data_IF_557870526974
#
_entry.id   IF_557870526974
#
_cell.length_a   1.000
_cell.length_b   1.000
_cell.length_c   1.000
_cell.angle_alpha   90.00
_cell.angle_beta   90.00
_cell.angle_gamma   90.00
#
_symmetry.space_group_name_H-M   'P 1'
#
loop_
_entity.id
_entity.type
_entity.pdbx_description
1 polymer ?
#
# COMPACT_ATOMS: atom_id res chain seq x y z
N UNK A 1 -69.48 -31.72 20.07
CA UNK A 1 -67.73 -32.53 19.58
C UNK A 1 -67.20 -31.44 19.08
N UNK A 2 -65.98 -30.90 19.47
CA UNK A 2 -64.85 -31.10 20.33
C UNK A 2 -64.10 -29.65 20.48
N UNK A 3 -63.77 -29.46 21.52
CA UNK A 3 -62.39 -28.93 22.78
C UNK A 3 -61.35 -29.05 22.02
N UNK A 4 -60.83 -27.93 21.56
CA UNK A 4 -59.44 -28.30 21.79
C UNK A 4 -58.52 -26.97 22.37
N UNK A 5 -57.97 -27.49 23.48
CA UNK A 5 -57.16 -26.89 24.77
C UNK A 5 -55.80 -26.05 24.03
N UNK A 6 -56.18 -24.32 24.61
CA UNK A 6 -55.45 -23.34 24.30
C UNK A 6 -54.37 -23.83 25.86
N UNK A 7 -53.03 -24.70 25.14
CA UNK A 7 -52.03 -25.21 26.01
C UNK A 7 -51.40 -23.26 26.20
N UNK A 8 -51.74 -23.02 27.64
CA UNK A 8 -51.02 -21.77 28.45
C UNK A 8 -49.32 -22.32 28.51
N UNK A 9 -48.39 -21.78 28.08
CA UNK A 9 -47.25 -21.90 28.30
C UNK A 9 -47.01 -21.50 29.76
N UNK A 10 -46.66 -21.93 30.73
CA UNK A 10 -45.85 -21.68 31.54
C UNK A 10 -45.04 -20.41 31.59
N UNK A 11 -44.75 -18.88 31.61
CA UNK A 11 -44.19 -18.21 31.88
C UNK A 11 -42.66 -18.36 32.67
N UNK A 12 -41.52 -18.03 31.97
CA UNK A 12 -40.74 -18.14 33.10
C UNK A 12 -40.85 -17.35 34.42
N UNK A 13 -41.17 -18.02 35.10
CA UNK A 13 -41.51 -16.99 36.88
C UNK A 13 -39.92 -17.16 37.87
N UNK A 14 -39.50 -16.37 37.30
CA UNK A 14 -38.95 -15.13 38.30
C UNK A 14 -37.43 -16.15 38.89
N UNK A 15 -36.55 -15.11 38.94
CA UNK A 15 -35.24 -14.92 38.91
C UNK A 15 -35.54 -14.20 40.46
N UNK A 16 -36.05 -15.02 41.32
CA UNK A 16 -35.60 -14.66 42.80
C UNK A 16 -34.61 -14.27 43.60
N UNK A 17 -34.12 -12.96 43.23
CA UNK A 17 -33.02 -12.59 44.18
C UNK A 17 -33.55 -12.41 45.78
N UNK A 18 -33.82 -13.68 46.16
CA UNK A 18 -33.53 -13.84 47.51
C UNK A 18 -32.39 -13.54 48.53
N UNK A 19 -32.85 -12.94 49.52
CA UNK A 19 -31.82 -11.94 50.33
C UNK A 19 -31.11 -13.61 51.00
N UNK A 20 -29.82 -13.95 51.39
CA UNK A 20 -29.03 -14.57 52.06
C UNK A 20 -29.42 -14.79 53.87
N UNK A 21 -30.26 -13.89 53.93
CA UNK A 21 -30.34 -13.95 55.58
C UNK A 21 -31.90 -14.82 55.69
N UNK A 22 -32.22 -15.83 55.12
CA UNK A 22 -33.22 -16.34 55.21
C UNK A 22 -33.36 -18.18 54.81
N UNK A 23 -31.90 -18.61 55.24
CA UNK A 23 -31.55 -20.22 55.35
C UNK A 23 -32.00 -20.03 57.17
N UNK A 24 -32.95 -21.16 57.41
CA UNK A 24 -33.01 -21.26 58.48
C UNK A 24 -32.84 -23.02 59.14
N UNK A 25 -32.58 -23.53 57.95
CA UNK A 25 -32.28 -25.19 57.56
C UNK A 25 -30.97 -25.24 56.99
N UNK A 26 -30.00 -26.14 57.23
CA UNK A 26 -28.46 -26.57 57.41
C UNK A 26 -28.84 -27.63 55.55
N UNK A 27 -30.00 -28.10 55.56
CA UNK A 27 -30.64 -28.76 54.50
C UNK A 27 -30.29 -27.99 53.22
N UNK A 28 -30.87 -26.59 53.33
CA UNK A 28 -30.87 -25.55 52.44
C UNK A 28 -29.52 -25.00 51.47
N UNK A 29 -28.62 -24.57 53.08
CA UNK A 29 -26.96 -24.42 52.40
C UNK A 29 -26.85 -25.67 52.26
N UNK A 30 -26.88 -27.07 52.30
CA UNK A 30 -26.14 -28.36 51.63
C UNK A 30 -26.59 -28.24 50.04
N UNK A 31 -27.69 -27.62 49.72
CA UNK A 31 -28.41 -27.77 48.42
C UNK A 31 -27.74 -25.89 47.68
N UNK A 32 -27.54 -25.41 48.38
CA UNK A 32 -26.61 -24.24 47.90
C UNK A 32 -25.48 -24.64 47.58
N UNK A 33 -24.48 -25.43 48.85
CA UNK A 33 -23.57 -26.01 48.40
C UNK A 33 -23.06 -26.75 47.36
N UNK A 34 -24.28 -27.69 47.02
CA UNK A 34 -23.85 -28.74 45.93
C UNK A 34 -24.04 -28.11 44.52
N UNK A 35 -24.96 -26.52 44.96
CA UNK A 35 -25.56 -26.19 43.53
C UNK A 35 -24.10 -25.17 43.30
N UNK A 36 -23.37 -24.56 44.06
CA UNK A 36 -22.13 -23.76 43.94
C UNK A 36 -21.22 -24.92 43.46
N UNK A 37 -20.99 -25.79 44.04
CA UNK A 37 -19.85 -27.30 43.37
C UNK A 37 -20.18 -27.32 41.89
N UNK A 38 -21.45 -27.62 41.42
CA UNK A 38 -21.67 -28.08 40.10
C UNK A 38 -20.80 -27.30 39.18
N UNK A 39 -21.00 -25.58 40.01
CA UNK A 39 -20.48 -24.63 38.75
C UNK A 39 -19.12 -24.20 38.63
N UNK A 40 -18.97 -23.97 37.39
CA UNK A 40 -17.01 -23.81 36.76
C UNK A 40 -16.07 -23.29 37.85
N UNK A 41 -15.06 -23.10 37.90
CA UNK A 41 -14.31 -22.17 38.71
C UNK A 41 -14.60 -20.70 38.31
N UNK A 42 -14.66 -20.82 36.82
CA UNK A 42 -15.07 -19.32 36.29
C UNK A 42 -16.54 -19.01 36.70
N UNK A 43 -17.08 -19.30 36.90
CA UNK A 43 -18.59 -18.99 37.58
C UNK A 43 -18.37 -18.64 38.75
N UNK A 44 -17.60 -19.61 39.80
CA UNK A 44 -17.73 -19.46 41.14
C UNK A 44 -16.20 -18.23 41.43
N UNK A 45 -15.76 -17.72 40.09
CA UNK A 45 -14.81 -16.72 40.53
C UNK A 45 -15.69 -15.00 39.98
N UNK A 46 -16.80 -15.33 40.18
CA UNK A 46 -17.96 -14.32 39.97
C UNK A 46 -18.01 -13.42 41.54
N UNK A 47 -17.95 -12.32 41.87
CA UNK A 47 -17.94 -12.02 43.20
C UNK A 47 -18.95 -12.11 44.29
N UNK A 48 -20.29 -12.42 43.12
CA UNK A 48 -21.43 -12.89 44.10
C UNK A 48 -21.15 -14.15 44.20
N UNK A 49 -20.93 -15.07 43.60
CA UNK A 49 -20.93 -16.45 43.35
C UNK A 49 -19.54 -17.06 44.59
N UNK A 50 -18.71 -16.07 44.45
CA UNK A 50 -17.19 -16.57 45.06
C UNK A 50 -17.69 -16.25 46.68
N UNK A 51 -18.41 -15.00 47.23
CA UNK A 51 -18.95 -14.81 48.01
C UNK A 51 -19.86 -15.12 49.18
N UNK A 52 -20.94 -16.13 47.76
CA UNK A 52 -22.23 -17.41 48.32
C UNK A 52 -21.38 -18.73 48.73
N UNK A 53 -19.77 -18.83 48.09
CA UNK A 53 -19.35 -19.81 48.01
C UNK A 53 -18.56 -20.00 49.51
N UNK A 54 -17.78 -18.74 50.02
CA UNK A 54 -17.19 -18.67 51.11
C UNK A 54 -18.20 -18.75 52.45
N UNK A 55 -19.26 -17.89 52.50
CA UNK A 55 -20.69 -18.18 52.80
C UNK A 55 -20.79 -19.45 53.60
N UNK A 56 -21.20 -20.15 52.63
CA UNK A 56 -21.67 -21.58 52.53
C UNK A 56 -20.42 -22.05 53.01
N UNK A 57 -19.48 -22.29 52.43
CA UNK A 57 -18.01 -23.03 53.40
C UNK A 57 -18.36 -22.67 55.02
N UNK A 58 -18.01 -21.40 55.18
CA UNK A 58 -18.14 -21.19 56.91
C UNK A 58 -19.47 -21.50 57.66
N UNK A 59 -20.62 -21.72 56.95
CA UNK A 59 -21.75 -21.97 57.98
C UNK A 59 -21.34 -23.80 57.97
N UNK A 60 -21.04 -23.88 56.53
CA UNK A 60 -21.00 -25.49 56.74
C UNK A 60 -19.56 -26.18 58.07
N UNK A 61 -18.57 -25.31 57.78
CA UNK A 61 -17.41 -25.24 58.66
C UNK A 61 -17.67 -25.16 60.52
N UNK A 62 -18.77 -24.70 60.57
CA UNK A 62 -19.28 -24.65 62.05
C UNK A 62 -20.59 -25.43 62.25
N UNK A 63 -20.70 -26.26 61.20
CA UNK A 63 -21.86 -27.87 61.82
C UNK A 63 -21.00 -29.06 61.17
N UNK A 64 -20.17 -29.16 61.07
CA UNK A 64 -19.28 -30.29 61.08
C UNK A 64 -19.70 -31.53 61.39
N UNK A 65 -20.08 -31.72 62.41
CA UNK A 65 -20.89 -32.77 63.55
C UNK A 65 -22.08 -33.37 62.66
N UNK A 66 -22.48 -32.97 61.83
CA UNK A 66 -23.48 -33.09 60.81
C UNK A 66 -22.88 -34.14 59.53
N UNK A 67 -21.56 -33.98 59.07
CA UNK A 67 -20.62 -34.63 57.89
C UNK A 67 -20.35 -36.21 58.87
N UNK A 68 -20.08 -37.04 58.19
CA UNK A 68 -18.98 -37.95 58.02
C UNK A 68 -17.44 -37.15 58.13
N UNK A 69 -16.79 -38.23 58.74
CA UNK A 69 -14.78 -37.45 58.68
C UNK A 69 -14.41 -36.74 57.83
N UNK A 70 -14.55 -37.69 56.95
CA UNK A 70 -14.00 -37.52 54.86
C UNK A 70 -14.71 -36.24 54.94
N UNK A 71 -16.14 -36.01 54.56
CA UNK A 71 -16.71 -35.24 54.59
C UNK A 71 -16.21 -33.55 55.29
N UNK A 72 -16.04 -34.02 56.18
CA UNK A 72 -15.82 -32.31 57.37
C UNK A 72 -14.64 -31.95 56.87
N UNK A 73 -13.91 -32.95 56.39
CA UNK A 73 -12.34 -32.62 56.06
C UNK A 73 -12.19 -32.12 55.00
N UNK A 74 -12.77 -33.04 53.36
CA UNK A 74 -13.20 -31.73 52.26
C UNK A 74 -13.48 -30.22 52.70
N UNK A 75 -14.46 -30.48 53.23
CA UNK A 75 -15.52 -28.98 53.56
C UNK A 75 -14.06 -28.24 54.36
N UNK A 76 -13.37 -28.52 54.90
CA UNK A 76 -12.27 -27.60 56.10
C UNK A 76 -10.99 -27.34 54.68
N UNK A 77 -10.52 -28.49 54.02
CA UNK A 77 -10.03 -28.13 52.75
C UNK A 77 -10.26 -27.06 51.81
N UNK A 78 -11.18 -27.57 51.34
CA UNK A 78 -12.00 -26.45 50.55
C UNK A 78 -11.92 -25.23 51.14
N UNK A 79 -12.60 -24.69 52.28
CA UNK A 79 -12.94 -23.36 53.05
C UNK A 79 -11.31 -22.74 52.88
N UNK A 80 -10.26 -23.09 53.23
CA UNK A 80 -9.07 -22.85 52.94
C UNK A 80 -8.34 -22.86 51.90
N UNK A 81 -8.39 -23.27 51.24
CA UNK A 81 -7.77 -23.51 49.16
C UNK A 81 -8.80 -22.75 48.16
N UNK A 82 -10.23 -22.46 48.47
CA UNK A 82 -10.71 -21.88 47.48
C UNK A 82 -10.75 -20.56 47.50
N UNK A 83 -10.33 -19.45 48.43
CA UNK A 83 -9.90 -18.21 47.70
C UNK A 83 -8.63 -18.07 46.83
N UNK A 84 -7.73 -18.63 47.32
CA UNK A 84 -6.16 -19.59 46.31
C UNK A 84 -6.62 -19.85 45.05
N UNK A 85 -7.68 -20.99 45.15
CA UNK A 85 -8.40 -21.40 43.73
C UNK A 85 -8.56 -20.36 42.67
N UNK A 86 -9.26 -19.47 43.34
CA UNK A 86 -10.28 -18.27 42.82
C UNK A 86 -8.92 -17.28 42.28
N UNK A 87 -8.16 -16.65 42.82
CA UNK A 87 -7.30 -15.76 42.90
C UNK A 87 -6.88 -16.66 41.51
N UNK A 88 -5.76 -17.87 41.68
CA UNK A 88 -5.20 -18.10 40.32
C UNK A 88 -5.88 -18.37 39.07
N UNK A 89 -7.26 -18.96 39.18
CA UNK A 89 -7.91 -18.90 38.22
C UNK A 89 -8.11 -17.14 37.26
N UNK A 90 -8.11 -16.05 38.56
CA UNK A 90 -8.38 -15.00 37.46
C UNK A 90 -7.20 -14.33 36.96
N UNK A 91 -5.97 -15.01 37.79
CA UNK A 91 -4.16 -14.98 37.18
C UNK A 91 -4.00 -15.26 35.35
N UNK A 92 -4.77 -16.58 35.75
CA UNK A 92 -4.46 -17.44 34.43
C UNK A 92 -5.24 -17.20 33.40
N UNK A 93 -6.25 -17.09 33.52
CA UNK A 93 -7.05 -16.05 32.62
C UNK A 93 -7.17 -14.69 32.14
N UNK A 94 -6.72 -13.74 33.35
CA UNK A 94 -5.92 -12.54 32.53
C UNK A 94 -4.62 -12.89 31.68
N UNK A 95 -3.74 -13.77 31.71
CA UNK A 95 -2.54 -13.96 31.37
C UNK A 95 -2.56 -15.09 30.40
N UNK A 96 -4.25 -15.64 29.87
CA UNK A 96 -4.16 -16.31 28.83
C UNK A 96 -4.85 -15.53 27.81
N UNK A 97 -5.60 -14.32 28.31
CA UNK A 97 -6.34 -13.09 27.02
C UNK A 97 -5.01 -12.21 26.63
N UNK A 98 -4.18 -11.73 27.72
CA UNK A 98 -2.94 -10.94 27.21
C UNK A 98 -2.30 -11.71 26.03
N UNK A 99 -1.74 -12.69 26.24
CA UNK A 99 -1.16 -14.04 25.57
C UNK A 99 -1.77 -13.95 24.33
N UNK A 100 -2.89 -14.32 24.20
CA UNK A 100 -3.46 -14.07 22.68
C UNK A 100 -3.66 -13.09 22.43
N UNK A 101 -3.57 -11.41 22.67
CA UNK A 101 -3.88 -10.38 22.20
C UNK A 101 -2.42 -10.18 21.54
N UNK A 102 -1.07 -10.61 22.28
CA UNK A 102 0.16 -10.20 21.98
C UNK A 102 0.70 -11.23 20.98
N UNK A 103 0.05 -12.47 20.62
CA UNK A 103 -0.04 -13.21 20.02
C UNK A 103 -0.04 -12.87 18.24
N UNK A 104 -1.74 -12.67 18.46
CA UNK A 104 -2.14 -12.01 17.30
C UNK A 104 -1.56 -10.47 17.07
N UNK A 105 -1.15 -9.59 17.72
CA UNK A 105 -0.58 -8.73 17.64
C UNK A 105 1.02 -9.03 16.62
N UNK A 106 1.57 -9.48 17.26
CA UNK A 106 2.60 -10.16 16.46
C UNK A 106 2.66 -10.92 15.26
N UNK A 107 1.58 -11.93 14.92
CA UNK A 107 1.31 -11.78 13.40
C UNK A 107 0.59 -10.99 12.32
N UNK A 108 -0.17 -9.73 12.88
CA UNK A 108 -0.30 -8.64 12.23
C UNK A 108 1.34 -8.05 11.71
N UNK A 109 2.15 -7.80 12.48
CA UNK A 109 3.73 -7.02 12.60
C UNK A 109 4.25 -7.95 11.86
N UNK A 110 4.36 -9.48 11.90
CA UNK A 110 4.95 -10.22 10.91
C UNK A 110 4.35 -9.95 9.80
N UNK A 111 3.01 -9.99 9.21
CA UNK A 111 2.60 -9.77 7.52
C UNK A 111 2.81 -8.45 7.41
N UNK A 112 2.55 -7.10 8.15
CA UNK A 112 3.42 -5.99 7.48
C UNK A 112 4.96 -5.97 7.11
N UNK A 113 5.18 -6.68 7.81
CA UNK A 113 7.57 -6.68 8.06
C UNK A 113 7.68 -7.65 6.75
N UNK A 114 6.66 -8.60 6.57
CA UNK A 114 6.31 -9.28 4.75
C UNK A 114 6.08 -8.81 3.63
N UNK A 115 5.02 -7.72 3.85
CA UNK A 115 4.21 -7.07 2.81
C UNK A 115 5.57 -6.07 2.42
N UNK A 116 5.69 -4.92 3.57
CA UNK A 116 7.05 -3.98 3.22
C UNK A 116 8.40 -4.55 3.09
N UNK A 117 9.22 -5.53 3.31
CA UNK A 117 9.67 -6.00 2.63
C UNK A 117 9.94 -6.34 0.83
N UNK A 118 8.84 -7.25 0.32
CA UNK A 118 8.01 -6.93 -0.85
C UNK A 118 8.63 -5.80 -1.53
N UNK A 119 7.41 -4.99 -1.24
CA UNK A 119 7.29 -3.35 -1.68
C UNK A 119 8.82 -2.45 -2.00
N UNK A 120 9.63 -2.90 -0.65
CA UNK A 120 10.99 -2.49 -0.37
C UNK A 120 12.02 -3.12 -1.92
N UNK A 121 11.87 -4.38 -2.06
CA UNK A 121 12.41 -5.21 -3.13
C UNK A 121 11.82 -4.20 -4.77
N UNK A 122 10.48 -4.25 -4.63
CA UNK A 122 9.52 -3.77 -5.81
C UNK A 122 10.18 -2.33 -6.07
N UNK A 123 10.74 -1.42 -5.33
CA UNK A 123 11.06 -0.24 -5.52
C UNK A 123 12.46 -0.23 -5.99
N UNK A 124 13.55 -0.70 -5.24
CA UNK A 124 14.57 -0.72 -5.63
C UNK A 124 14.88 -1.73 -6.96
N UNK A 125 13.47 -2.30 -7.86
CA UNK A 125 13.99 -2.52 -9.12
C UNK A 125 13.49 -1.50 -10.08
N UNK A 126 12.23 -0.71 -9.60
CA UNK A 126 12.21 0.20 -10.16
C UNK A 126 13.21 1.36 -10.55
N UNK A 127 13.96 1.87 -9.72
CA UNK A 127 14.82 2.66 -9.27
C UNK A 127 15.62 1.92 -10.79
N UNK A 128 16.28 1.10 -10.17
CA UNK A 128 17.45 0.60 -10.51
C UNK A 128 17.53 0.94 -12.28
N UNK A 129 15.95 0.27 -12.82
CA UNK A 129 15.50 0.82 -14.57
C UNK A 129 15.12 1.84 -14.60
N UNK A 130 14.97 2.96 -13.40
CA UNK A 130 15.03 4.43 -13.82
C UNK A 130 16.20 4.99 -13.96
N UNK A 131 17.16 4.36 -13.33
CA UNK A 131 18.91 5.13 -13.76
C UNK A 131 19.25 4.24 -14.82
N UNK A 132 18.78 3.36 -15.29
CA UNK A 132 19.07 2.80 -16.35
C UNK A 132 18.71 3.77 -17.94
N UNK A 133 17.31 3.71 -17.65
CA UNK A 133 17.06 5.05 -18.65
C UNK A 133 17.28 6.56 -18.72
N UNK A 134 17.80 6.75 -17.60
CA UNK A 134 18.26 8.09 -17.38
C UNK A 134 19.01 8.08 -18.14
N UNK A 135 20.40 7.24 -18.18
CA UNK A 135 21.91 6.98 -18.82
C UNK A 135 21.74 7.26 -20.24
N UNK A 136 20.20 6.23 -20.75
CA UNK A 136 20.07 6.16 -21.94
C UNK A 136 19.69 7.33 -22.84
N UNK A 137 18.61 8.21 -21.51
CA UNK A 137 18.41 9.01 -22.30
C UNK A 137 19.27 10.48 -22.40
N UNK A 138 20.25 10.17 -21.69
CA UNK A 138 21.72 11.28 -21.74
C UNK A 138 22.30 11.00 -22.81
N UNK A 139 22.93 9.76 -23.43
CA UNK A 139 23.77 9.29 -24.65
C UNK A 139 22.71 10.32 -25.92
N UNK A 140 20.97 9.91 -25.70
CA UNK A 140 20.41 10.00 -26.72
C UNK A 140 20.52 11.71 -26.80
N UNK A 141 20.76 12.38 -25.98
CA UNK A 141 20.56 14.16 -25.66
C UNK A 141 21.93 14.29 -26.40
N UNK A 142 22.98 13.21 -25.73
CA UNK A 142 24.68 13.89 -26.26
C UNK A 142 24.55 13.63 -27.77
N UNK A 143 23.74 12.98 -28.81
CA UNK A 143 23.82 12.07 -29.85
C UNK A 143 23.22 13.84 -30.89
N UNK A 144 22.29 13.57 -30.00
CA UNK A 144 21.25 15.18 -30.91
C UNK A 144 22.00 16.25 -31.05
N UNK A 145 22.73 16.79 -29.78
CA UNK A 145 23.55 17.49 -29.68
C UNK A 145 24.26 18.05 -30.63
N UNK A 146 25.07 17.05 -30.77
CA UNK A 146 26.20 16.59 -31.43
C UNK A 146 25.65 16.82 -33.16
N UNK A 147 24.69 16.52 -33.62
CA UNK A 147 24.05 16.29 -34.76
C UNK A 147 23.47 18.04 -34.96
N UNK A 148 22.97 18.40 -34.05
CA UNK A 148 22.52 19.69 -34.00
C UNK A 148 23.81 20.81 -33.89
N UNK A 149 24.76 20.32 -33.93
CA UNK A 149 26.04 21.11 -34.00
C UNK A 149 26.89 21.24 -35.20
N UNK A 150 26.87 19.67 -35.96
CA UNK A 150 27.11 19.44 -37.25
C UNK A 150 26.05 19.82 -38.55
N UNK A 151 24.57 19.84 -38.24
CA UNK A 151 24.15 20.63 -39.02
C UNK A 151 24.20 22.09 -38.73
N UNK A 152 24.38 23.01 -37.94
CA UNK A 152 24.73 24.11 -37.59
C UNK A 152 25.79 24.88 -38.26
N UNK A 153 27.23 23.81 -38.50
CA UNK A 153 28.07 24.18 -39.60
C UNK A 153 27.97 24.06 -40.53
N UNK A 154 26.91 22.36 -41.15
CA UNK A 154 27.03 22.79 -42.77
C UNK A 154 26.23 24.03 -43.18
N UNK A 155 24.78 24.58 -42.31
CA UNK A 155 24.63 25.33 -42.96
C UNK A 155 25.41 26.86 -42.76
N UNK A 156 26.26 26.81 -41.90
CA UNK A 156 27.22 28.38 -42.69
C UNK A 156 28.34 27.96 -43.61
N UNK A 157 28.52 27.07 -43.73
CA UNK A 157 29.49 26.39 -44.70
C UNK A 157 28.83 26.91 -46.03
N UNK A 158 27.33 26.00 -46.31
CA UNK A 158 26.43 26.75 -47.44
C UNK A 158 26.31 27.90 -47.59
N UNK A 159 25.38 28.59 -46.61
CA UNK A 159 25.70 29.98 -46.92
C UNK A 159 26.68 30.72 -47.43
N UNK A 160 27.84 29.96 -46.94
CA UNK A 160 29.50 31.05 -47.66
C UNK A 160 29.30 30.47 -49.06
N UNK A 161 29.07 29.32 -49.32
CA UNK A 161 28.80 28.42 -50.63
C UNK A 161 28.00 29.23 -51.76
N UNK A 162 27.05 29.69 -51.10
CA UNK A 162 26.08 30.57 -52.34
C UNK A 162 26.47 31.98 -52.42
N UNK A 163 27.35 32.70 -51.28
CA UNK A 163 27.20 33.99 -51.56
C UNK A 163 28.31 33.62 -52.94
N UNK A 164 29.73 32.38 -52.45
CA UNK A 164 30.62 33.23 -53.29
C UNK A 164 29.94 32.83 -54.60
N UNK A 165 29.54 31.67 -55.03
CA UNK A 165 28.55 31.10 -55.95
C UNK A 165 27.77 32.63 -57.08
N UNK A 166 27.03 33.27 -55.80
CA UNK A 166 26.22 34.54 -56.64
C UNK A 166 27.09 35.24 -56.86
N UNK A 167 28.21 35.70 -56.29
CA UNK A 167 29.17 37.03 -56.90
C UNK A 167 30.08 36.20 -58.05
N UNK A 168 30.46 34.90 -58.26
CA UNK A 168 30.86 34.60 -59.58
C UNK A 168 30.18 34.37 -60.56
N UNK A 169 28.49 34.30 -60.38
CA UNK A 169 27.68 34.70 -61.59
C UNK A 169 27.32 36.14 -62.16
N UNK A 170 27.47 36.81 -60.58
CA UNK A 170 27.51 38.36 -61.48
C UNK A 170 28.56 38.78 -62.34
N UNK A 171 29.95 38.19 -61.72
CA UNK A 171 30.83 38.67 -62.22
C UNK A 171 31.09 37.71 -64.12
N UNK A 172 30.38 36.47 -64.33
CA UNK A 172 30.17 36.03 -65.41
C UNK A 172 28.98 36.67 -66.19
N UNK A 173 27.97 37.02 -65.61
CA UNK A 173 27.04 38.14 -66.30
C UNK A 173 27.42 39.45 -67.05
N UNK A 174 28.43 40.03 -66.04
CA UNK A 174 29.26 41.03 -66.43
C UNK A 174 30.08 41.06 -67.66
N UNK A 175 30.71 40.07 -67.43
CA UNK A 175 31.80 39.85 -68.26
C UNK A 175 30.94 39.47 -69.83
N UNK A 176 29.78 38.79 -69.78
CA UNK A 176 28.96 38.09 -71.02
C UNK A 176 28.56 39.38 -71.57
N UNK A 177 27.74 40.51 -70.81
CA UNK A 177 27.65 41.75 -71.37
C UNK A 177 28.59 42.39 -71.95
N UNK A 178 30.36 42.65 -71.63
CA UNK A 178 30.86 43.32 -72.19
C UNK A 178 31.22 42.40 -73.72
N UNK A 179 31.66 41.04 -73.67
CA UNK A 179 31.64 40.51 -74.79
C UNK A 179 30.77 40.46 -76.21
N UNK A 180 29.21 40.30 -75.60
CA UNK A 180 27.85 40.80 -76.49
C UNK A 180 28.28 42.00 -76.86
N UNK A 181 28.79 42.88 -76.31
CA UNK A 181 28.62 44.58 -76.83
C UNK A 181 29.88 44.68 -78.24
N UNK A 182 31.34 43.67 -77.80
CA UNK A 182 32.14 43.66 -78.78
C UNK A 182 31.94 43.22 -79.43
N UNK A 183 31.20 41.85 -79.62
CA UNK A 183 30.40 41.23 -81.02
C UNK A 183 29.61 42.11 -81.62
N UNK A 184 28.48 42.94 -81.24
CA UNK A 184 27.64 43.66 -81.56
C UNK A 184 29.01 45.08 -82.78
N UNK A 185 29.80 45.37 -82.14
CA UNK A 185 30.65 46.00 -82.49
C UNK A 185 31.32 45.75 -83.49
N UNK A 186 32.40 44.61 -83.44
CA UNK A 186 32.82 43.90 -84.68
C UNK A 186 31.65 43.59 -85.21
N UNK A 187 30.46 42.98 -85.06
CA UNK A 187 29.64 42.58 -86.66
C UNK A 187 29.29 43.78 -87.30
N UNK A 188 28.99 44.88 -86.52
CA UNK A 188 28.37 46.33 -87.28
C UNK A 188 29.56 46.79 -88.03
N UNK A 189 31.48 46.84 -87.49
CA UNK A 189 31.77 47.15 -88.39
C UNK A 189 32.45 46.21 -89.69
N UNK A 190 32.66 45.01 -89.11
CA UNK A 190 32.24 43.90 -90.40
C UNK A 190 31.19 44.16 -91.75
N UNK A 191 30.15 44.46 -91.24
CA UNK A 191 29.19 45.08 -92.29
C UNK A 191 29.20 45.74 -92.80
N UNK A 192 29.57 46.91 -91.89
CA UNK A 192 30.56 48.40 -92.96
C UNK A 192 30.94 48.01 -93.64
N UNK A 193 32.29 47.26 -93.68
CA UNK A 193 33.50 46.65 -94.35
C UNK A 193 33.35 45.48 -95.58
N UNK A 194 32.05 45.26 -95.53
CA UNK A 194 31.55 44.50 -96.65
C UNK A 194 30.27 45.45 -97.34
N UNK A 195 29.91 46.33 -97.05
CA UNK A 195 29.29 47.06 -97.72
C UNK A 195 30.54 48.05 -99.01
N UNK A 196 31.09 48.12 -97.80
CA UNK A 196 32.31 49.15 -98.58
C UNK A 196 32.79 48.37 -99.52
N UNK A 197 33.11 47.20 -99.45
CA UNK A 197 33.60 46.28 -100.77
C UNK A 197 32.90 45.98 -101.71
N UNK A 198 31.26 46.03 -101.93
CA UNK A 198 30.45 45.27 -102.72
C UNK A 198 30.16 47.24 -103.27
N UNK A 199 30.62 48.04 -103.08
CA UNK A 199 30.30 49.53 -103.43
C UNK A 199 31.79 49.31 -104.45
N UNK A 200 33.18 49.14 -103.99
CA UNK A 200 34.19 49.47 -104.51
C UNK A 200 34.00 48.52 -105.78
N UNK A 201 33.42 47.10 -105.67
CA UNK A 201 33.53 46.18 -106.55
C UNK A 201 32.50 46.53 -107.85
N UNK A 202 31.49 47.33 -107.30
CA UNK A 202 30.69 47.72 -108.69
C UNK A 202 31.10 48.77 -109.32
N UNK A 203 32.22 49.66 -108.98
CA UNK A 203 32.51 50.27 -110.00
C UNK A 203 33.98 49.77 -110.66
N UNK A 204 33.87 48.48 -110.58
CA UNK A 204 34.71 47.16 -112.19
C UNK A 204 33.90 46.57 -112.27
N UNK A 205 32.24 46.16 -112.10
CA UNK A 205 31.60 45.35 -113.30
C UNK A 205 30.96 46.51 -114.01
#
# INVERSE_FOLDING_TARGET
MDSTHMGVQPSLESISTQPLNSFSSIENIKLLFHKLMVSSLKDLSEPEKESSMEKVLSILADNLSLFSKEQAEQIIGLLFNFPALVHSWREYSRFQMYSQKSSAETKKIRDLVKTSVKDEENLKVRYEELENKEKELMTQLDAVQKEKAEVAEQKTEKSKQIKDLSSLEEEKAVHRMKEECLMRITTTKLNNLSNQWAKLRSFFM
#
